data_IF_349499264541
#
_entry.id   IF_349499264541
#
_cell.length_a   1.000
_cell.length_b   1.000
_cell.length_c   1.000
_cell.angle_alpha   90.00
_cell.angle_beta   90.00
_cell.angle_gamma   90.00
#
_symmetry.space_group_name_H-M   'P 1'
#
loop_
_entity.id
_entity.type
_entity.pdbx_description
1 polymer ?
#
# COMPACT_ATOMS: atom_id res chain seq x y z
N UNK A 1 -30.01 23.71 -64.20
CA UNK A 1 -31.29 22.95 -63.34
C UNK A 1 -31.15 22.00 -62.72
N UNK A 2 -30.11 20.72 -63.05
CA UNK A 2 -29.15 19.39 -62.50
C UNK A 2 -28.67 19.83 -61.13
N UNK A 3 -28.38 20.89 -61.70
CA UNK A 3 -26.83 21.45 -60.50
C UNK A 3 -27.59 21.71 -58.93
N UNK A 4 -28.33 22.88 -59.28
CA UNK A 4 -29.39 23.42 -58.00
C UNK A 4 -30.10 22.57 -57.40
N UNK A 5 -30.59 20.99 -58.42
CA UNK A 5 -31.23 20.31 -57.68
C UNK A 5 -30.46 19.47 -57.09
N UNK A 6 -29.27 19.35 -57.30
CA UNK A 6 -28.22 18.30 -56.44
C UNK A 6 -27.72 19.19 -55.27
N UNK A 7 -27.52 20.66 -55.47
CA UNK A 7 -26.94 21.36 -54.12
C UNK A 7 -28.39 21.68 -53.12
N UNK A 8 -29.40 21.74 -53.15
CA UNK A 8 -30.60 21.37 -52.43
C UNK A 8 -30.68 20.16 -51.85
N UNK A 9 -30.29 18.91 -52.57
CA UNK A 9 -30.49 17.87 -52.12
C UNK A 9 -29.52 17.73 -50.64
N UNK A 10 -28.37 17.94 -51.85
CA UNK A 10 -26.84 18.13 -50.86
C UNK A 10 -27.30 18.98 -48.96
N UNK A 11 -27.94 20.05 -49.40
CA UNK A 11 -27.90 21.12 -48.13
C UNK A 11 -29.10 20.08 -46.78
N UNK A 12 -29.73 19.59 -47.92
CA UNK A 12 -31.17 19.00 -46.96
C UNK A 12 -30.51 17.60 -46.19
N UNK A 13 -29.84 17.17 -46.92
CA UNK A 13 -28.99 16.22 -45.84
C UNK A 13 -27.60 16.45 -44.71
N UNK A 14 -27.10 17.48 -45.34
CA UNK A 14 -26.22 17.77 -44.64
C UNK A 14 -27.20 18.70 -43.16
N UNK A 15 -28.31 19.22 -43.26
CA UNK A 15 -28.99 19.55 -42.18
C UNK A 15 -30.15 18.37 -41.89
N UNK A 16 -30.16 17.79 -42.41
CA UNK A 16 -30.78 16.36 -41.70
C UNK A 16 -29.92 15.61 -40.77
N UNK A 17 -28.51 15.36 -40.81
CA UNK A 17 -27.70 14.83 -40.49
C UNK A 17 -27.44 15.85 -39.00
N UNK A 18 -27.01 17.17 -39.44
CA UNK A 18 -27.24 18.00 -38.33
C UNK A 18 -28.08 17.61 -37.33
N UNK A 19 -29.19 17.66 -37.70
CA UNK A 19 -30.44 17.35 -36.66
C UNK A 19 -30.08 16.53 -36.54
N UNK A 20 -29.74 15.22 -36.68
CA UNK A 20 -29.83 13.72 -36.01
C UNK A 20 -28.53 14.04 -34.82
N UNK A 21 -27.57 14.55 -35.49
CA UNK A 21 -26.21 15.02 -34.65
C UNK A 21 -26.77 15.78 -33.04
N UNK A 22 -27.58 16.82 -33.32
CA UNK A 22 -28.14 17.07 -32.17
C UNK A 22 -29.09 16.83 -30.88
N UNK A 23 -29.71 15.75 -31.96
CA UNK A 23 -31.07 14.76 -31.28
C UNK A 23 -30.26 13.55 -30.53
N UNK A 24 -28.82 12.81 -31.04
CA UNK A 24 -28.39 12.20 -30.44
C UNK A 24 -27.07 12.90 -29.38
N UNK A 25 -26.72 14.15 -29.78
CA UNK A 25 -25.86 14.74 -28.47
C UNK A 25 -26.78 15.11 -27.65
N UNK A 26 -28.34 15.46 -27.58
CA UNK A 26 -29.43 15.62 -26.70
C UNK A 26 -29.41 14.44 -25.75
N UNK A 27 -29.57 13.38 -26.96
CA UNK A 27 -29.93 11.62 -25.71
C UNK A 27 -28.78 11.90 -25.38
N UNK A 28 -27.66 11.91 -25.40
CA UNK A 28 -25.83 10.97 -24.61
C UNK A 28 -25.83 12.07 -23.43
N UNK A 29 -26.41 13.15 -23.63
CA UNK A 29 -25.89 14.28 -22.43
C UNK A 29 -27.20 14.40 -21.63
N UNK A 30 -28.15 13.01 -21.81
CA UNK A 30 -29.20 13.07 -20.58
C UNK A 30 -28.65 12.78 -19.44
N UNK A 31 -28.87 13.09 -18.05
CA UNK A 31 -28.28 12.20 -16.96
C UNK A 31 -26.81 12.17 -16.47
N UNK A 32 -25.94 13.19 -17.80
CA UNK A 32 -24.70 13.40 -17.39
C UNK A 32 -24.40 14.27 -15.93
N UNK A 33 -23.62 14.07 -15.13
CA UNK A 33 -23.25 14.96 -13.94
C UNK A 33 -23.28 16.37 -14.18
N UNK A 34 -23.32 17.13 -13.37
CA UNK A 34 -23.23 18.54 -13.64
C UNK A 34 -21.68 18.83 -13.50
N UNK A 35 -21.12 19.37 -13.53
CA UNK A 35 -19.55 20.16 -13.70
C UNK A 35 -19.84 21.33 -12.07
N UNK A 36 -19.35 20.16 -11.04
CA UNK A 36 -19.04 20.63 -9.71
C UNK A 36 -18.38 22.22 -9.83
N UNK A 37 -18.35 23.54 -9.53
CA UNK A 37 -17.50 24.23 -9.38
C UNK A 37 -16.36 24.05 -8.53
N UNK A 38 -14.77 24.38 -8.69
CA UNK A 38 -13.63 23.72 -8.53
C UNK A 38 -14.11 24.09 -6.18
N UNK A 39 -15.02 24.98 -6.32
CA UNK A 39 -15.30 25.24 -4.84
C UNK A 39 -16.09 24.12 -4.31
N UNK A 40 -16.91 23.33 -5.16
CA UNK A 40 -18.40 22.33 -5.02
C UNK A 40 -17.34 20.58 -5.03
N UNK A 41 -16.06 20.69 -5.43
CA UNK A 41 -15.15 19.96 -5.37
C UNK A 41 -14.72 19.05 -3.99
N UNK A 42 -15.64 18.09 -3.56
CA UNK A 42 -15.07 17.58 -2.26
C UNK A 42 -14.83 16.40 -3.19
N UNK A 43 -13.61 15.23 -3.39
CA UNK A 43 -13.40 14.15 -3.44
C UNK A 43 -13.02 13.51 -2.07
N UNK A 44 -13.30 12.16 -1.98
CA UNK A 44 -13.34 11.56 -0.67
C UNK A 44 -11.81 11.56 -0.20
N UNK A 45 -11.17 12.02 0.88
CA UNK A 45 -10.07 12.30 1.78
C UNK A 45 -10.31 11.19 2.66
N UNK A 46 -8.90 10.95 3.13
CA UNK A 46 -8.58 10.83 3.91
C UNK A 46 -8.42 11.00 5.34
N UNK A 47 -9.59 10.14 6.45
CA UNK A 47 -9.63 10.88 7.66
C UNK A 47 -7.61 10.08 8.74
N UNK A 48 -7.81 11.09 9.22
CA UNK A 48 -6.40 11.02 10.14
C UNK A 48 -6.30 10.71 11.26
N UNK A 49 -6.45 9.66 12.13
CA UNK A 49 -5.96 9.46 13.55
C UNK A 49 -4.77 10.09 14.14
N UNK A 50 -4.77 11.13 14.90
CA UNK A 50 -3.17 11.29 15.38
C UNK A 50 -2.74 11.38 16.58
N UNK A 51 -2.04 10.84 17.49
CA UNK A 51 -1.93 10.99 18.54
C UNK A 51 -1.78 12.63 19.08
N UNK A 52 -1.26 12.55 20.72
CA UNK A 52 -1.31 14.00 21.51
C UNK A 52 -0.05 14.63 20.64
N UNK A 53 0.98 14.05 20.34
CA UNK A 53 2.08 14.55 19.65
C UNK A 53 1.95 14.80 18.38
N UNK A 54 0.67 14.53 17.89
CA UNK A 54 0.35 14.79 16.64
C UNK A 54 1.49 14.04 15.00
N UNK A 55 1.25 12.69 15.49
CA UNK A 55 2.09 11.64 14.55
C UNK A 55 0.47 11.11 14.24
N UNK A 56 0.19 10.40 13.42
CA UNK A 56 -0.61 9.74 12.65
C UNK A 56 -0.27 8.32 12.90
N UNK A 57 -1.35 7.61 13.44
CA UNK A 57 -1.43 6.38 14.06
C UNK A 57 -2.50 5.51 13.64
N UNK A 58 -3.43 6.26 12.27
CA UNK A 58 -4.33 5.36 11.69
C UNK A 58 -4.15 6.10 10.63
N UNK A 59 -4.50 5.67 9.40
CA UNK A 59 -5.74 6.24 8.15
C UNK A 59 -6.99 5.15 7.95
N UNK A 60 -8.23 6.14 7.37
CA UNK A 60 -9.38 5.65 7.04
C UNK A 60 -10.12 6.39 6.00
N UNK A 61 -10.24 5.04 5.02
CA UNK A 61 -10.51 6.00 3.72
C UNK A 61 -11.14 4.66 2.98
N UNK A 62 -12.13 5.14 1.80
CA UNK A 62 -12.47 4.92 0.59
C UNK A 62 -11.62 4.15 -0.27
N UNK A 63 -11.01 5.79 -0.35
CA UNK A 63 -9.89 6.32 -1.69
C UNK A 63 -8.99 6.93 -0.42
N UNK A 64 -7.67 6.49 -0.91
CA UNK A 64 -6.47 7.20 -0.14
C UNK A 64 -5.74 8.39 -1.10
N UNK A 65 -6.52 9.40 -0.70
CA UNK A 65 -6.84 10.38 -1.24
C UNK A 65 -6.17 12.16 -0.65
N UNK A 66 -4.99 12.29 -0.75
CA UNK A 66 -4.70 13.94 0.09
C UNK A 66 -4.35 14.95 -1.00
N UNK A 67 -5.73 15.56 -1.30
CA UNK A 67 -5.22 17.07 -1.83
C UNK A 67 -4.43 18.26 -1.66
N UNK A 68 -2.97 18.17 -2.43
CA UNK A 68 -2.15 19.11 -2.62
C UNK A 68 -2.75 20.80 -3.34
N UNK A 69 -2.24 21.84 -3.38
CA UNK A 69 -2.58 22.83 -4.45
C UNK A 69 -1.62 23.29 -5.55
N UNK A 70 -1.72 23.17 -6.67
CA UNK A 70 -1.00 23.22 -7.87
C UNK A 70 0.27 23.54 -7.49
N UNK A 71 0.47 24.64 -6.98
CA UNK A 71 1.57 25.15 -6.77
C UNK A 71 2.65 24.16 -6.02
N UNK A 72 2.00 23.14 -4.84
CA UNK A 72 3.23 22.39 -4.71
C UNK A 72 3.68 21.42 -5.19
N UNK A 73 3.18 20.76 -6.31
CA UNK A 73 3.12 20.16 -7.36
C UNK A 73 4.62 20.61 -8.05
N UNK A 74 5.51 19.57 -8.37
CA UNK A 74 6.91 20.18 -9.26
C UNK A 74 6.54 20.24 -10.50
N UNK A 75 7.33 21.16 -10.81
CA UNK A 75 7.05 21.37 -12.59
C UNK A 75 7.30 19.98 -13.66
N UNK A 76 8.55 19.44 -13.03
CA UNK A 76 8.72 18.24 -13.73
C UNK A 76 7.96 16.95 -13.54
N UNK A 77 7.18 17.16 -12.77
CA UNK A 77 5.72 16.07 -12.33
C UNK A 77 4.67 16.58 -13.19
N UNK A 78 3.96 17.40 -13.66
CA UNK A 78 3.55 17.77 -14.51
C UNK A 78 3.74 17.47 -15.62
N UNK A 79 4.96 17.32 -16.07
CA UNK A 79 5.35 17.80 -17.52
C UNK A 79 5.65 16.12 -17.49
N UNK A 80 5.71 15.52 -16.74
CA UNK A 80 5.80 13.57 -17.31
C UNK A 80 4.21 13.34 -17.28
N UNK A 81 3.48 13.66 -16.57
CA UNK A 81 2.01 13.24 -17.20
C UNK A 81 1.67 13.91 -18.72
N UNK A 82 1.63 14.88 -18.74
CA UNK A 82 1.21 15.58 -19.76
C UNK A 82 1.63 14.81 -21.11
N UNK A 83 3.69 14.61 -20.88
CA UNK A 83 4.39 13.57 -21.79
C UNK A 83 3.95 12.31 -21.56
N UNK A 84 3.53 12.02 -20.79
CA UNK A 84 2.91 10.20 -21.02
C UNK A 84 1.82 9.91 -21.53
N UNK A 85 1.12 11.04 -20.64
CA UNK A 85 -0.62 10.73 -21.41
C UNK A 85 -1.36 11.19 -22.29
N UNK A 86 -0.78 13.01 -22.64
CA UNK A 86 -1.66 13.92 -23.31
C UNK A 86 -0.74 15.19 -23.42
N UNK A 87 0.50 14.66 -25.30
CA UNK A 87 1.30 15.89 -24.60
C UNK A 87 0.98 16.98 -25.73
N UNK A 88 -0.43 17.17 -26.02
CA UNK A 88 -0.93 18.27 -26.84
C UNK A 88 -2.11 18.55 -25.96
N UNK A 89 -2.23 18.41 -24.68
CA UNK A 89 -2.97 18.92 -23.81
C UNK A 89 -3.59 20.38 -23.60
N UNK A 90 -2.45 20.99 -24.02
CA UNK A 90 -2.90 22.24 -23.59
C UNK A 90 -3.36 23.22 -25.26
N UNK A 91 -3.32 22.55 -26.83
CA UNK A 91 -3.99 22.55 -28.05
C UNK A 91 -5.27 22.32 -27.88
N UNK A 92 -5.97 21.32 -27.11
CA UNK A 92 -7.08 21.02 -27.71
C UNK A 92 -8.03 21.57 -26.52
N UNK A 93 -9.50 20.96 -26.92
CA UNK A 93 -10.55 21.81 -25.94
C UNK A 93 -11.49 20.54 -26.01
N UNK A 94 -10.91 19.19 -25.03
CA UNK A 94 -11.16 18.39 -23.89
C UNK A 94 -11.26 16.84 -24.65
N UNK A 95 -11.17 17.39 -25.86
CA UNK A 95 -10.91 15.84 -26.85
C UNK A 95 -9.81 16.49 -28.25
N UNK A 96 -8.59 15.46 -28.41
CA UNK A 96 -7.46 15.52 -29.06
C UNK A 96 -8.09 14.55 -30.29
N UNK A 97 -9.08 15.67 -31.10
CA UNK A 97 -9.39 15.29 -32.73
C UNK A 97 -8.16 14.15 -33.65
N UNK A 98 -7.32 15.15 -33.27
CA UNK A 98 -5.66 14.79 -34.36
C UNK A 98 -5.44 13.53 -34.03
N UNK A 99 -4.89 13.13 -32.70
CA UNK A 99 -4.64 12.30 -32.01
C UNK A 99 -5.65 11.06 -32.10
N UNK A 100 -6.75 10.97 -31.66
CA UNK A 100 -8.07 10.28 -31.57
C UNK A 100 -7.87 9.65 -33.65
N UNK A 101 -7.95 10.45 -34.46
CA UNK A 101 -7.93 9.88 -35.84
C UNK A 101 -6.74 8.89 -35.88
N UNK A 102 -5.74 9.67 -35.37
CA UNK A 102 -4.06 9.06 -35.82
C UNK A 102 -4.09 7.29 -35.06
N UNK A 103 -4.55 7.41 -33.71
CA UNK A 103 -4.82 6.35 -32.89
C UNK A 103 -6.09 5.23 -33.57
N UNK A 104 -7.19 5.48 -34.26
CA UNK A 104 -7.86 4.81 -35.22
C UNK A 104 -6.97 4.17 -36.27
N UNK A 105 -6.10 5.25 -37.31
CA UNK A 105 -5.90 5.01 -38.26
C UNK A 105 -4.34 3.66 -38.12
N UNK A 106 -3.66 3.69 -37.12
CA UNK A 106 -2.85 3.01 -36.44
C UNK A 106 -2.93 1.54 -36.06
N UNK A 107 -4.53 1.72 -35.34
CA UNK A 107 -5.28 0.55 -34.90
C UNK A 107 -5.98 -0.19 -35.89
N UNK A 108 -6.77 0.23 -36.65
CA UNK A 108 -7.80 -0.30 -38.00
C UNK A 108 -6.63 -0.28 -39.28
N UNK A 109 -5.74 0.55 -39.57
CA UNK A 109 -5.23 0.12 -40.60
C UNK A 109 -3.97 -0.44 -41.03
N UNK A 110 -2.68 0.42 -39.82
CA UNK A 110 -1.42 -0.31 -39.31
C UNK A 110 -1.31 -1.58 -38.86
N UNK A 111 -2.84 -2.01 -38.06
CA UNK A 111 -2.71 -3.30 -36.75
C UNK A 111 -1.35 -2.99 -36.24
N UNK A 112 -1.24 -1.95 -35.38
CA UNK A 112 0.09 -1.66 -34.38
C UNK A 112 -1.15 -1.21 -32.98
N UNK A 113 0.02 -2.05 -31.60
CA UNK A 113 -0.47 -1.52 -30.73
C UNK A 113 -1.21 0.08 -30.20
N UNK A 114 -1.98 0.14 -30.03
CA UNK A 114 -2.81 1.55 -29.80
C UNK A 114 -1.95 2.44 -28.32
N UNK A 115 -0.99 3.04 -28.70
CA UNK A 115 -1.11 4.34 -27.84
C UNK A 115 -2.21 5.18 -27.09
N UNK A 116 -2.53 4.82 -26.00
CA UNK A 116 -3.70 5.68 -24.96
C UNK A 116 -4.01 7.12 -25.88
N UNK A 117 -5.61 7.43 -26.83
CA UNK A 117 -5.85 8.04 -27.41
C UNK A 117 -7.02 9.00 -26.65
N UNK A 118 -6.92 9.05 -25.27
CA UNK A 118 -7.87 9.24 -24.53
C UNK A 118 -7.16 10.71 -23.55
N UNK A 119 -7.41 11.64 -23.62
CA UNK A 119 -6.78 13.20 -23.42
C UNK A 119 -7.43 13.11 -21.64
N UNK A 120 -6.33 14.14 -20.99
CA UNK A 120 -6.32 14.00 -19.44
C UNK A 120 -7.48 14.32 -18.95
N UNK A 121 -8.42 15.25 -19.52
CA UNK A 121 -9.61 15.73 -19.86
C UNK A 121 -10.82 15.01 -19.99
N UNK A 122 -10.75 14.19 -20.48
CA UNK A 122 -11.54 12.71 -20.76
C UNK A 122 -11.40 11.55 -19.59
N UNK A 123 -9.80 11.49 -19.04
CA UNK A 123 -9.90 10.75 -18.25
C UNK A 123 -10.20 11.00 -16.61
N UNK A 124 -10.52 12.78 -16.66
CA UNK A 124 -11.32 13.58 -15.35
C UNK A 124 -12.65 12.99 -15.57
N UNK A 125 -13.16 13.52 -16.85
CA UNK A 125 -14.91 13.37 -17.17
C UNK A 125 -15.13 11.86 -16.70
N UNK A 126 -14.41 11.07 -17.24
CA UNK A 126 -14.25 9.26 -16.63
C UNK A 126 -14.57 8.74 -15.08
N UNK A 127 -13.74 9.89 -14.91
CA UNK A 127 -13.39 9.45 -13.29
C UNK A 127 -14.74 9.99 -12.48
N UNK A 128 -15.14 11.15 -13.15
CA UNK A 128 -16.49 11.94 -12.19
C UNK A 128 -17.82 10.90 -12.91
N UNK A 129 -17.98 10.06 -13.78
CA UNK A 129 -19.10 9.29 -14.39
C UNK A 129 -18.93 8.04 -13.46
N UNK A 130 -17.67 7.68 -13.06
CA UNK A 130 -17.47 6.59 -12.27
C UNK A 130 -18.28 6.77 -10.84
N UNK A 131 -17.90 8.05 -10.20
CA UNK A 131 -18.91 8.42 -8.87
C UNK A 131 -19.67 8.96 -8.88
N UNK A 132 -20.54 9.47 -10.46
CA UNK A 132 -21.79 9.72 -10.30
C UNK A 132 -22.74 8.42 -10.25
N UNK A 133 -22.13 7.54 -11.18
CA UNK A 133 -22.49 6.03 -11.75
C UNK A 133 -22.56 5.11 -11.23
N UNK A 134 -22.04 5.05 -10.36
CA UNK A 134 -20.71 4.07 -10.11
C UNK A 134 -19.67 3.01 -10.64
N UNK A 135 -18.74 1.74 -10.04
CA UNK A 135 -17.88 1.46 -10.47
C UNK A 135 -18.43 0.57 -11.96
N UNK A 136 -19.37 0.09 -11.93
CA UNK A 136 -19.99 -0.85 -12.49
C UNK A 136 -19.92 -0.66 -13.78
N UNK A 137 -21.07 0.28 -13.67
CA UNK A 137 -21.43 1.17 -15.13
C UNK A 137 -20.47 2.19 -15.92
N UNK A 138 -19.76 3.17 -14.97
CA UNK A 138 -18.56 4.04 -15.27
C UNK A 138 -17.75 3.53 -15.82
N UNK A 139 -17.35 1.87 -15.41
CA UNK A 139 -15.79 1.83 -16.18
C UNK A 139 -16.07 0.91 -17.28
N UNK A 140 -17.54 0.34 -18.11
CA UNK A 140 -18.08 -0.21 -18.88
C UNK A 140 -17.47 0.08 -19.74
N UNK A 141 -16.85 -1.10 -21.13
CA UNK A 141 -16.34 -0.25 -22.30
C UNK A 141 -17.41 -0.42 -23.26
N UNK A 142 -17.99 0.36 -23.42
CA UNK A 142 -19.21 0.88 -24.86
C UNK A 142 -18.64 2.06 -25.12
N UNK A 143 -19.36 2.10 -26.63
CA UNK A 143 -19.20 3.66 -27.29
C UNK A 143 -19.84 4.70 -26.79
N UNK A 144 -20.99 4.50 -25.94
CA UNK A 144 -22.25 5.04 -25.00
C UNK A 144 -21.30 6.30 -24.23
N UNK A 145 -20.66 5.04 -23.45
CA UNK A 145 -19.96 5.58 -22.34
C UNK A 145 -19.01 6.60 -22.92
N UNK A 146 -17.96 6.73 -23.96
CA UNK A 146 -16.85 6.80 -24.57
C UNK A 146 -17.46 8.57 -25.34
N UNK A 147 -18.76 8.47 -25.91
CA UNK A 147 -19.54 9.53 -26.17
C UNK A 147 -19.65 10.46 -24.87
N UNK A 148 -20.42 9.96 -23.94
CA UNK A 148 -20.22 10.61 -22.43
C UNK A 148 -19.59 11.45 -22.18
N UNK A 149 -18.30 10.66 -22.22
CA UNK A 149 -16.94 11.12 -21.81
C UNK A 149 -16.51 12.92 -22.51
N UNK A 150 -16.60 12.60 -24.06
CA UNK A 150 -16.06 13.18 -24.96
C UNK A 150 -16.81 14.80 -24.47
N UNK A 151 -18.79 14.39 -23.95
CA UNK A 151 -19.47 15.60 -23.87
C UNK A 151 -18.82 15.94 -22.60
N UNK A 152 -18.83 15.13 -21.86
CA UNK A 152 -18.41 16.03 -20.04
C UNK A 152 -17.07 16.59 -19.89
N UNK A 153 -16.16 15.91 -21.21
CA UNK A 153 -14.66 16.77 -21.27
C UNK A 153 -14.87 17.71 -21.79
N UNK A 154 -15.65 18.05 -22.93
CA UNK A 154 -15.71 19.33 -23.62
C UNK A 154 -16.90 20.20 -22.53
N UNK A 155 -17.66 20.12 -21.57
CA UNK A 155 -18.03 20.89 -20.80
C UNK A 155 -17.27 20.76 -19.45
N UNK A 156 -16.32 20.14 -18.77
CA UNK A 156 -15.18 20.89 -18.42
C UNK A 156 -14.16 21.53 -18.85
N UNK A 157 -13.39 21.52 -19.84
CA UNK A 157 -12.73 22.89 -20.79
C UNK A 157 -13.73 24.31 -20.64
N UNK A 158 -14.63 24.03 -20.34
CA UNK A 158 -16.05 25.56 -20.58
C UNK A 158 -15.57 26.03 -19.24
N UNK A 159 -16.08 24.80 -18.40
CA UNK A 159 -15.85 25.41 -16.47
C UNK A 159 -14.64 26.03 -16.27
N UNK A 160 -13.56 25.36 -16.47
CA UNK A 160 -12.11 25.11 -15.96
C UNK A 160 -10.87 25.71 -16.54
N UNK A 161 -10.30 26.42 -16.87
CA UNK A 161 -8.81 26.56 -16.58
C UNK A 161 -8.02 25.14 -17.17
N UNK A 162 -6.84 24.83 -18.08
CA UNK A 162 -6.49 23.95 -18.43
C UNK A 162 -5.24 23.71 -17.17
N UNK A 163 -4.72 24.56 -15.81
CA UNK A 163 -4.17 24.31 -14.66
C UNK A 163 -5.36 23.64 -13.94
N UNK A 164 -6.53 24.22 -13.86
CA UNK A 164 -7.61 23.44 -13.04
C UNK A 164 -7.96 22.12 -13.35
N UNK A 165 -8.08 22.13 -14.76
CA UNK A 165 -8.03 20.50 -14.94
C UNK A 165 -6.93 19.60 -14.95
N UNK A 166 -5.63 20.40 -14.73
CA UNK A 166 -4.34 19.38 -14.49
C UNK A 166 -4.64 19.09 -12.76
N UNK A 167 -4.96 20.05 -12.22
CA UNK A 167 -5.11 19.83 -10.72
C UNK A 167 -5.68 19.17 -10.55
N UNK A 168 -7.19 19.26 -11.22
CA UNK A 168 -8.03 18.11 -10.91
C UNK A 168 -7.64 16.65 -11.33
N UNK A 169 -7.04 16.58 -12.35
CA UNK A 169 -6.52 14.94 -12.63
C UNK A 169 -5.36 14.62 -11.88
N UNK A 170 -4.38 15.44 -11.35
CA UNK A 170 -3.40 14.90 -11.00
C UNK A 170 -3.69 14.32 -9.41
N UNK A 171 -4.57 15.19 -8.46
CA UNK A 171 -5.34 14.80 -7.05
C UNK A 171 -6.11 13.79 -7.11
N UNK A 172 -6.81 13.39 -8.60
CA UNK A 172 -8.10 12.61 -8.73
C UNK A 172 -7.24 11.09 -8.98
N UNK A 173 -6.15 10.74 -9.80
CA UNK A 173 -5.73 10.25 -10.58
C UNK A 173 -5.76 8.65 -10.15
N UNK A 174 -5.85 7.31 -10.12
CA UNK A 174 -5.90 6.71 -9.80
C UNK A 174 -4.03 5.74 -10.22
N UNK A 175 -3.41 5.79 -9.44
CA UNK A 175 -1.95 5.46 -9.19
C UNK A 175 -1.18 4.33 -8.51
N UNK A 176 -2.29 3.09 -8.54
CA UNK A 176 -2.06 2.20 -7.42
C UNK A 176 -2.25 1.63 -5.65
N UNK A 177 -1.95 0.41 -5.86
CA UNK A 177 -2.20 0.54 -4.44
C UNK A 177 -3.10 1.48 -3.45
N UNK A 178 -4.34 1.62 -3.98
CA UNK A 178 -5.07 2.62 -3.22
C UNK A 178 -5.16 3.83 -3.59
N UNK A 179 -3.86 4.25 -4.00
CA UNK A 179 -3.31 5.73 -4.19
C UNK A 179 -4.22 6.41 -5.43
N UNK A 180 -5.16 7.65 -4.94
CA UNK A 180 -5.93 8.30 -5.76
C UNK A 180 -4.95 9.60 -5.54
N UNK A 181 -4.60 10.58 -6.72
CA UNK A 181 -3.36 11.89 -6.57
C UNK A 181 -2.50 11.07 -6.08
N UNK A 182 -1.38 12.75 -6.77
CA UNK A 182 0.33 12.57 -6.26
C UNK A 182 0.90 12.43 -5.30
N UNK A 183 -0.21 13.01 -4.15
CA UNK A 183 0.46 13.34 -2.84
C UNK A 183 0.48 11.64 -2.29
N UNK A 184 -0.79 11.19 -2.35
CA UNK A 184 -0.90 10.07 -1.99
C UNK A 184 0.17 8.85 -2.39
N UNK A 185 0.02 8.96 -3.89
CA UNK A 185 1.44 8.53 -4.09
C UNK A 185 2.56 8.26 -4.01
N UNK A 186 3.12 9.52 -3.21
CA UNK A 186 4.72 10.00 -3.31
C UNK A 186 4.57 9.73 -1.89
N UNK A 187 3.58 9.75 -1.16
CA UNK A 187 3.75 9.08 0.50
C UNK A 187 3.70 7.53 0.40
N UNK A 188 3.04 6.90 -0.37
CA UNK A 188 2.87 5.43 -0.42
C UNK A 188 3.91 4.78 -0.91
N UNK A 189 4.88 5.20 -1.83
CA UNK A 189 5.42 4.33 -2.85
C UNK A 189 7.13 5.09 -2.80
N UNK A 190 7.14 6.21 -2.35
CA UNK A 190 8.40 6.80 -1.44
C UNK A 190 8.54 7.49 -0.19
N UNK A 191 7.62 7.47 0.18
CA UNK A 191 7.50 8.17 2.04
C UNK A 191 8.18 9.70 1.32
N UNK A 192 7.86 10.25 0.81
CA UNK A 192 7.93 11.74 0.28
C UNK A 192 6.59 12.84 -0.08
N UNK A 193 6.87 13.65 0.55
CA UNK A 193 5.86 14.90 0.08
C UNK A 193 6.13 14.98 -1.57
N UNK A 194 5.18 15.66 -2.38
CA UNK A 194 4.96 15.30 -3.89
C UNK A 194 6.26 16.80 -4.05
N UNK A 195 6.31 17.57 -3.29
CA UNK A 195 7.58 18.74 -3.67
C UNK A 195 8.71 17.82 -4.16
N UNK A 196 9.30 16.96 -3.07
CA UNK A 196 10.32 16.22 -2.78
C UNK A 196 10.84 15.15 -3.40
N UNK A 197 9.52 15.14 -5.10
CA UNK A 197 10.00 13.67 -5.86
C UNK A 197 10.95 14.32 -6.78
N UNK A 198 12.06 13.21 -6.85
CA UNK A 198 13.05 13.41 -8.49
C UNK A 198 12.79 13.17 -9.53
N UNK A 199 13.08 13.95 -10.60
CA UNK A 199 12.49 13.74 -12.34
C UNK A 199 12.49 12.34 -12.41
N UNK A 200 13.39 11.20 -11.95
CA UNK A 200 13.16 9.58 -12.00
C UNK A 200 12.05 8.70 -11.75
N UNK A 201 11.37 9.61 -10.19
CA UNK A 201 9.99 9.22 -9.15
C UNK A 201 8.96 9.79 -10.20
N UNK A 202 8.85 10.83 -10.59
CA UNK A 202 8.03 11.51 -11.32
C UNK A 202 7.37 10.81 -12.61
N UNK A 203 8.47 10.18 -13.35
CA UNK A 203 8.30 9.35 -14.41
C UNK A 203 8.03 8.00 -14.17
N UNK A 204 8.32 7.69 -12.92
CA UNK A 204 7.64 6.05 -12.53
C UNK A 204 5.81 6.36 -12.41
N UNK A 205 5.64 7.37 -11.78
CA UNK A 205 4.09 7.64 -10.99
C UNK A 205 3.66 7.96 -12.63
N UNK A 206 4.16 9.15 -13.30
CA UNK A 206 3.69 9.15 -14.60
C UNK A 206 3.04 8.49 -15.34
N UNK A 207 3.74 6.80 -15.81
CA UNK A 207 3.78 6.21 -16.22
C UNK A 207 2.76 4.68 -15.77
N UNK A 208 2.15 4.67 -14.31
CA UNK A 208 1.01 4.06 -13.56
C UNK A 208 -0.50 3.90 -14.22
N UNK A 209 -0.61 5.55 -14.70
CA UNK A 209 -2.26 5.23 -15.04
C UNK A 209 -2.73 4.80 -16.41
N UNK A 210 -1.51 4.70 -17.41
CA UNK A 210 -2.03 3.37 -18.17
C UNK A 210 -2.48 1.59 -17.69
N UNK A 211 -2.28 1.77 -16.91
CA UNK A 211 -2.04 -0.23 -16.41
C UNK A 211 -1.27 0.07 -15.23
N UNK A 212 -1.80 0.45 -13.76
CA UNK A 212 -1.38 0.41 -12.91
C UNK A 212 -1.01 -0.83 -12.02
N UNK A 213 -1.64 -1.84 -12.12
CA UNK A 213 -1.23 -3.14 -11.53
C UNK A 213 -0.16 -3.93 -12.53
N UNK A 214 -0.18 -3.85 -13.98
CA UNK A 214 0.85 -3.94 -14.56
C UNK A 214 2.35 -3.40 -14.59
N UNK A 215 2.46 -2.31 -13.96
CA UNK A 215 3.44 -1.37 -13.94
C UNK A 215 3.87 -1.39 -12.38
N UNK A 216 3.28 -1.75 -11.44
CA UNK A 216 3.10 -1.78 -10.09
C UNK A 216 4.94 -1.77 -9.86
N UNK A 217 6.00 -1.63 -9.63
CA UNK A 217 7.40 -1.61 -8.82
C UNK A 217 7.16 -2.71 -7.81
N UNK A 218 6.14 -2.44 -7.24
CA UNK A 218 6.17 -4.14 -6.10
C UNK A 218 6.33 -5.47 -6.88
N UNK A 219 5.52 -5.30 -8.21
CA UNK A 219 5.12 -6.83 -8.90
C UNK A 219 5.59 -7.17 -9.58
N UNK A 220 6.11 -6.15 -10.61
CA UNK A 220 6.74 -6.15 -11.79
C UNK A 220 7.87 -4.90 -11.77
N UNK A 221 8.61 -5.16 -11.18
CA UNK A 221 9.80 -4.37 -11.46
C UNK A 221 10.50 -3.22 -12.53
N UNK A 222 10.47 -4.54 -13.63
CA UNK A 222 11.30 -4.42 -14.71
C UNK A 222 10.27 -3.98 -16.14
N UNK A 223 8.93 -4.05 -15.64
CA UNK A 223 7.77 -3.49 -16.56
C UNK A 223 7.19 -2.01 -16.06
N UNK A 224 7.41 -1.99 -14.59
CA UNK A 224 7.75 -0.59 -13.95
C UNK A 224 8.99 0.37 -14.77
N UNK A 225 10.31 0.13 -14.33
CA UNK A 225 11.53 0.61 -14.69
C UNK A 225 11.48 0.69 -16.63
N UNK A 226 10.37 -0.51 -17.29
CA UNK A 226 10.71 0.24 -18.89
C UNK A 226 9.57 1.01 -19.37
N UNK A 227 8.53 1.19 -18.33
CA UNK A 227 7.82 2.35 -18.26
C UNK A 227 7.88 3.62 -17.86
N UNK A 228 8.81 3.63 -17.22
CA UNK A 228 9.88 4.83 -16.40
C UNK A 228 10.16 5.47 -17.90
N UNK A 229 11.32 4.54 -18.46
CA UNK A 229 12.39 4.91 -19.54
C UNK A 229 11.65 5.26 -20.72
N UNK A 230 10.18 4.78 -20.90
CA UNK A 230 9.37 5.28 -21.80
C UNK A 230 8.56 6.97 -21.41
N UNK A 231 8.31 7.53 -20.37
CA UNK A 231 7.78 8.50 -19.76
C UNK A 231 8.95 9.66 -20.21
N UNK A 232 10.25 9.30 -19.91
CA UNK A 232 11.61 10.17 -19.93
C UNK A 232 11.76 10.21 -21.28
N UNK A 233 11.59 9.40 -21.75
CA UNK A 233 12.26 9.79 -23.65
C UNK A 233 10.45 10.25 -23.95
N UNK A 234 9.75 10.31 -23.90
CA UNK A 234 8.95 11.34 -24.02
C UNK A 234 9.06 12.53 -23.83
N UNK A 235 9.34 13.11 -22.32
CA UNK A 235 10.00 14.56 -22.28
C UNK A 235 10.76 15.15 -23.14
N UNK A 236 11.83 14.51 -23.50
CA UNK A 236 13.07 14.54 -24.10
C UNK A 236 12.54 15.07 -25.21
N UNK A 237 11.97 13.91 -26.39
CA UNK A 237 11.67 14.33 -27.52
C UNK A 237 10.04 14.97 -27.73
N UNK A 238 9.73 15.75 -26.40
CA UNK A 238 8.83 16.86 -26.36
C UNK A 238 9.26 17.83 -25.91
N UNK A 239 10.77 18.57 -25.88
CA UNK A 239 11.47 19.32 -25.29
C UNK A 239 11.13 19.46 -24.04
N UNK A 240 11.13 18.43 -22.85
CA UNK A 240 10.87 19.54 -21.74
C UNK A 240 11.86 19.24 -20.73
N UNK A 241 12.89 18.10 -21.03
CA UNK A 241 13.92 17.39 -20.20
C UNK A 241 15.05 17.85 -21.32
N UNK A 242 16.14 18.00 -20.53
CA UNK A 242 17.40 17.68 -21.97
C UNK A 242 18.44 16.19 -21.61
N UNK A 243 18.84 15.74 -22.83
CA UNK A 243 19.68 14.62 -23.03
C UNK A 243 19.75 14.06 -21.59
N UNK A 244 20.95 14.75 -21.01
CA UNK A 244 21.62 14.55 -19.79
C UNK A 244 20.95 14.02 -18.69
N UNK A 245 19.81 15.41 -18.03
CA UNK A 245 18.68 15.01 -17.29
C UNK A 245 18.26 13.66 -17.88
N UNK A 246 17.63 13.24 -19.09
CA UNK A 246 17.04 11.68 -19.61
C UNK A 246 17.94 10.74 -18.83
N UNK A 247 18.93 10.91 -19.13
CA UNK A 247 20.19 9.57 -18.92
C UNK A 247 20.41 9.40 -17.39
N UNK A 248 20.18 10.54 -17.08
CA UNK A 248 20.43 10.87 -15.61
C UNK A 248 19.18 10.03 -14.75
N UNK A 249 18.14 10.13 -14.77
CA UNK A 249 16.89 9.98 -14.61
C UNK A 249 16.84 8.38 -15.00
N UNK A 250 16.78 7.88 -16.03
CA UNK A 250 17.23 6.32 -15.89
C UNK A 250 17.91 5.66 -15.43
N UNK A 251 18.98 6.24 -15.23
CA UNK A 251 20.09 5.32 -14.48
C UNK A 251 20.19 5.52 -12.83
N UNK A 252 19.05 6.45 -12.70
CA UNK A 252 18.47 6.53 -10.95
C UNK A 252 18.15 4.92 -10.28
N UNK A 253 18.84 5.23 -9.33
CA UNK A 253 17.84 3.93 -8.67
C UNK A 253 16.44 4.59 -8.47
N UNK A 254 15.85 4.24 -7.71
CA UNK A 254 14.25 4.30 -7.40
C UNK A 254 13.74 3.70 -6.40
N UNK A 255 13.98 3.92 -5.14
CA UNK A 255 13.70 3.04 -4.22
C UNK A 255 11.68 3.11 -4.32
N UNK A 256 11.08 1.77 -3.89
CA UNK A 256 10.10 1.96 -3.71
C UNK A 256 9.73 1.06 -1.98
N UNK A 257 9.19 1.60 -1.11
CA UNK A 257 8.98 1.27 0.37
C UNK A 257 7.57 0.37 0.32
N UNK A 258 7.50 -0.86 0.87
CA UNK A 258 6.43 -1.68 1.00
C UNK A 258 4.97 -0.51 1.77
N UNK A 259 3.92 -0.66 1.03
CA UNK A 259 2.64 0.00 2.15
C UNK A 259 2.76 -0.57 3.20
N UNK A 260 2.88 0.51 4.37
CA UNK A 260 2.92 0.75 5.62
C UNK A 260 0.99 0.36 6.13
N UNK A 261 0.71 -0.43 6.85
CA UNK A 261 -0.58 -0.21 7.41
C UNK A 261 -0.18 0.29 8.67
N UNK A 262 -0.09 1.74 9.08
CA UNK A 262 0.00 2.45 9.88
C UNK A 262 -0.93 2.01 11.12
N UNK A 263 -2.28 1.94 10.62
CA UNK A 263 -3.09 1.53 11.86
C UNK A 263 -3.01 0.08 12.12
N UNK A 264 -2.40 -1.35 11.82
CA UNK A 264 -1.85 -1.95 12.11
C UNK A 264 -0.68 -2.44 13.04
N UNK A 265 0.13 -1.20 12.19
CA UNK A 265 1.52 -0.94 12.79
C UNK A 265 1.63 -0.53 14.09
N UNK A 266 0.64 0.42 14.15
CA UNK A 266 0.70 1.46 15.64
C UNK A 266 0.17 1.12 16.73
N UNK A 267 -0.91 1.46 17.10
CA UNK A 267 -1.78 1.03 17.62
C UNK A 267 -2.89 0.68 17.75
N UNK A 268 -3.43 -0.82 16.87
CA UNK A 268 -4.74 -0.94 16.02
C UNK A 268 -5.84 -1.12 17.19
N UNK A 269 -5.53 -1.53 18.71
CA UNK A 269 -6.76 -1.56 19.48
C UNK A 269 -7.08 -0.29 20.28
N UNK A 270 -5.91 0.75 20.30
CA UNK A 270 -6.80 1.73 20.50
C UNK A 270 -7.20 3.07 19.87
N UNK A 271 -6.44 2.95 18.36
CA UNK A 271 -7.08 3.60 16.78
C UNK A 271 -8.87 2.85 16.55
N UNK A 272 -8.81 1.44 16.50
CA UNK A 272 -9.99 1.34 16.51
C UNK A 272 -11.32 1.25 17.63
N UNK A 273 -10.97 1.77 18.63
CA UNK A 273 -11.63 2.20 19.95
C UNK A 273 -12.25 3.29 19.54
N UNK A 274 -11.28 4.34 19.21
CA UNK A 274 -11.57 5.38 18.97
C UNK A 274 -12.85 5.50 17.40
N UNK A 275 -12.30 4.55 16.26
CA UNK A 275 -12.72 4.85 15.36
C UNK A 275 -14.57 4.20 15.15
N UNK A 276 -14.61 3.07 16.10
CA UNK A 276 -16.22 2.98 16.63
C UNK A 276 -16.82 4.33 17.43
N UNK A 277 -16.01 5.10 17.93
CA UNK A 277 -16.71 6.18 18.52
C UNK A 277 -16.85 7.32 17.31
N UNK A 278 -16.30 7.46 16.72
CA UNK A 278 -16.42 8.51 15.64
C UNK A 278 -17.52 7.95 14.63
N UNK A 279 -17.40 6.70 13.98
CA UNK A 279 -18.42 6.13 13.75
C UNK A 279 -19.82 6.03 14.33
N UNK A 280 -20.28 5.92 15.65
CA UNK A 280 -21.22 6.04 16.22
C UNK A 280 -21.71 7.57 16.46
N UNK A 281 -21.00 8.61 16.29
CA UNK A 281 -21.55 9.96 16.34
C UNK A 281 -21.34 10.85 15.14
N UNK A 282 -21.01 10.15 14.26
CA UNK A 282 -20.50 11.14 13.18
C UNK A 282 -20.88 10.23 11.67
N UNK A 283 -21.29 8.41 12.19
CA UNK A 283 -21.86 8.09 10.71
C UNK A 283 -20.08 7.54 9.92
N UNK A 284 -20.38 5.86 9.80
CA UNK A 284 -19.24 5.68 8.44
C UNK A 284 -19.16 6.41 7.74
N UNK A 285 -19.99 6.97 6.81
CA UNK A 285 -19.62 7.45 5.39
C UNK A 285 -18.51 8.48 5.84
N UNK A 286 -19.40 9.60 6.64
CA UNK A 286 -18.74 10.70 6.94
C UNK A 286 -17.03 10.20 7.51
N UNK A 287 -16.65 9.06 8.26
CA UNK A 287 -15.83 8.68 8.49
C UNK A 287 -14.24 8.79 7.75
N UNK A 288 -14.78 7.99 6.17
CA UNK A 288 -14.10 7.49 5.35
C UNK A 288 -14.18 8.41 4.26
N UNK A 289 -14.84 9.34 4.10
CA UNK A 289 -15.14 9.92 3.48
C UNK A 289 -14.83 11.80 3.09
N UNK A 290 -15.09 12.28 4.65
CA UNK A 290 -15.10 13.70 4.84
C UNK A 290 -13.66 13.89 4.98
N UNK A 291 -12.63 13.19 4.87
CA UNK A 291 -10.85 13.83 5.80
C UNK A 291 -11.07 14.70 6.81
N UNK A 292 -11.70 13.68 8.03
CA UNK A 292 -11.52 14.49 9.43
C UNK A 292 -9.97 14.09 9.94
N UNK A 293 -9.62 14.98 10.81
CA UNK A 293 -8.74 14.85 11.37
C UNK A 293 -9.22 14.68 13.25
N UNK A 294 -8.73 13.57 13.74
CA UNK A 294 -8.86 12.84 14.86
C UNK A 294 -7.95 12.95 15.62
N UNK A 295 -7.88 13.91 16.87
CA UNK A 295 -7.10 14.17 17.98
C UNK A 295 -7.21 13.30 19.06
N UNK A 296 -6.35 12.25 19.06
CA UNK A 296 -6.17 10.97 20.20
C UNK A 296 -5.58 11.49 21.23
N UNK A 297 -5.97 11.54 22.51
CA UNK A 297 -5.45 11.36 24.10
C UNK A 297 -4.31 10.66 23.65
N UNK A 298 -4.05 9.59 23.09
CA UNK A 298 -3.04 8.75 23.01
C UNK A 298 -1.40 9.57 23.02
N UNK A 299 -0.47 9.07 23.91
CA UNK A 299 1.16 8.81 23.87
C UNK A 299 1.57 7.95 23.24
N UNK A 300 2.40 8.28 22.40
CA UNK A 300 2.53 7.17 20.84
C UNK A 300 3.89 6.50 22.44
N UNK A 301 5.04 7.14 22.93
CA UNK A 301 6.06 6.36 23.42
C UNK A 301 5.33 5.48 24.76
N UNK A 302 4.03 5.97 25.77
CA UNK A 302 3.47 4.90 26.23
C UNK A 302 2.69 3.73 25.50
N UNK A 303 2.38 4.15 24.42
CA UNK A 303 1.27 3.37 23.79
C UNK A 303 3.03 1.96 22.91
N UNK A 304 4.02 1.92 22.82
CA UNK A 304 4.85 1.67 22.54
C UNK A 304 5.40 0.46 23.63
N UNK A 305 5.41 1.52 24.75
CA UNK A 305 6.18 0.47 26.29
C UNK A 305 4.82 -0.23 26.29
N UNK A 306 3.82 0.47 26.80
CA UNK A 306 2.05 -0.80 26.82
C UNK A 306 2.51 -2.27 25.67
N UNK A 307 2.81 -1.82 24.76
CA UNK A 307 2.72 -2.95 23.88
C UNK A 307 4.02 -4.04 23.92
N UNK A 308 5.08 -3.41 23.92
CA UNK A 308 5.74 -4.14 24.35
C UNK A 308 5.92 -4.93 25.77
N UNK A 309 5.63 -3.80 27.31
CA UNK A 309 5.07 -5.00 28.39
C UNK A 309 3.86 -5.84 27.98
N UNK A 310 2.91 -5.77 27.30
CA UNK A 310 2.00 -6.98 27.00
C UNK A 310 2.40 -7.76 26.64
N UNK A 311 3.53 -7.64 25.37
CA UNK A 311 3.92 -8.80 24.45
C UNK A 311 4.62 -9.75 25.86
N UNK A 312 5.99 -9.28 26.35
CA UNK A 312 6.72 -9.97 27.40
C UNK A 312 5.98 -10.73 28.20
N UNK A 313 4.41 -9.66 28.87
CA UNK A 313 4.03 -10.18 29.91
C UNK A 313 3.32 -11.56 29.47
N UNK A 314 2.87 -11.65 28.39
CA UNK A 314 1.96 -12.41 27.77
C UNK A 314 2.67 -14.03 27.40
N UNK A 315 3.99 -13.70 27.20
CA UNK A 315 5.02 -14.92 26.81
C UNK A 315 5.35 -15.12 27.58
N UNK A 316 5.64 -14.20 28.94
CA UNK A 316 6.30 -15.19 30.38
C UNK A 316 5.50 -16.28 31.00
N UNK A 317 4.31 -15.28 31.25
CA UNK A 317 3.07 -16.43 31.47
C UNK A 317 2.74 -17.45 30.67
N UNK A 318 2.68 -17.48 29.75
CA UNK A 318 2.70 -18.63 28.32
C UNK A 318 3.71 -19.65 28.51
N UNK A 319 4.83 -19.34 28.37
CA UNK A 319 6.29 -19.93 29.13
C UNK A 319 6.10 -20.82 30.40
N UNK A 320 5.80 -20.18 31.38
CA UNK A 320 5.32 -20.78 32.40
C UNK A 320 4.44 -21.91 32.36
N UNK A 321 3.42 -21.93 31.46
CA UNK A 321 2.42 -22.56 31.18
C UNK A 321 2.75 -24.18 30.65
N UNK A 322 3.91 -23.87 30.19
CA UNK A 322 4.84 -24.89 29.10
C UNK A 322 4.78 -24.67 27.68
N UNK A 323 5.12 -25.52 26.74
CA UNK A 323 5.76 -25.91 25.47
C UNK A 323 4.23 -26.37 24.50
N UNK A 324 3.45 -25.82 23.91
CA UNK A 324 2.25 -26.67 23.33
C UNK A 324 2.43 -27.30 22.01
N UNK A 325 4.07 -27.64 21.60
CA UNK A 325 4.62 -28.43 20.46
C UNK A 325 4.97 -27.54 19.62
N UNK A 326 5.52 -28.12 18.07
CA UNK A 326 6.06 -27.66 16.95
C UNK A 326 4.73 -26.75 16.41
N UNK A 327 4.62 -26.09 15.69
CA UNK A 327 3.79 -25.34 14.58
C UNK A 327 3.23 -26.44 13.92
N UNK A 328 4.24 -27.15 13.16
CA UNK A 328 4.40 -28.83 12.33
C UNK A 328 5.32 -29.45 12.64
N UNK A 329 5.56 -30.48 11.73
CA UNK A 329 6.29 -31.42 11.84
C UNK A 329 7.05 -31.76 9.87
N UNK A 330 7.57 -32.08 9.39
CA UNK A 330 8.15 -31.89 7.75
C UNK A 330 9.53 -32.67 7.86
N UNK A 331 9.25 -32.89 6.57
CA UNK A 331 10.12 -33.76 5.83
C UNK A 331 10.44 -34.00 4.26
N UNK A 332 12.23 -33.90 3.86
CA UNK A 332 12.05 -34.24 2.70
C UNK A 332 11.81 -33.46 1.80
N UNK A 333 10.79 -33.28 0.97
CA UNK A 333 10.66 -32.25 -0.19
C UNK A 333 10.02 -30.78 0.32
N UNK A 334 9.31 -31.55 1.70
CA UNK A 334 8.32 -30.30 2.14
C UNK A 334 9.26 -29.00 2.81
N UNK A 335 10.59 -30.07 4.01
CA UNK A 335 11.18 -29.04 4.50
C UNK A 335 12.30 -27.95 3.23
N UNK A 336 12.64 -28.81 2.38
CA UNK A 336 13.34 -27.81 1.31
C UNK A 336 12.56 -26.89 0.96
N UNK A 337 11.01 -26.96 0.62
CA UNK A 337 10.10 -26.37 -0.07
C UNK A 337 9.93 -24.85 1.06
N UNK A 338 9.87 -25.22 2.73
CA UNK A 338 9.70 -24.72 3.51
C UNK A 338 11.16 -23.35 3.49
N UNK A 339 11.95 -24.08 3.33
CA UNK A 339 13.57 -23.29 3.37
C UNK A 339 14.15 -22.42 2.50
N UNK A 340 12.95 -22.56 1.41
CA UNK A 340 13.17 -21.77 -0.02
C UNK A 340 12.00 -21.05 0.35
N UNK A 341 10.91 -20.74 1.04
CA UNK A 341 10.10 -19.87 1.43
C UNK A 341 11.09 -18.60 2.44
N UNK A 342 11.31 -19.36 3.64
CA UNK A 342 11.51 -18.97 4.57
C UNK A 342 13.03 -17.96 4.42
N UNK A 343 13.77 -18.76 3.04
CA UNK A 343 14.95 -17.91 2.45
C UNK A 343 14.52 -16.43 1.66
N UNK A 344 13.28 -16.43 1.04
CA UNK A 344 12.70 -14.92 0.88
C UNK A 344 12.08 -14.06 1.57
N UNK A 345 12.03 -14.87 3.26
CA UNK A 345 11.38 -13.76 3.85
C UNK A 345 12.28 -13.86 5.03
N UNK A 346 12.89 -14.13 5.26
CA UNK A 346 14.57 -14.35 6.14
C UNK A 346 16.06 -14.13 4.76
N UNK A 347 16.34 -12.78 4.22
CA UNK A 347 17.79 -13.32 4.03
C UNK A 347 18.38 -13.42 4.09
N UNK A 348 19.90 -13.89 4.09
CA UNK A 348 21.07 -14.44 4.86
C UNK A 348 21.30 -13.55 5.56
N UNK A 349 21.72 -13.45 7.01
CA UNK A 349 22.44 -12.88 7.50
C UNK A 349 21.16 -11.62 8.23
N UNK A 350 19.89 -11.13 7.74
CA UNK A 350 19.17 -10.34 8.05
C UNK A 350 18.64 -10.21 9.43
N UNK A 351 18.40 -11.47 10.52
CA UNK A 351 17.82 -11.44 11.54
C UNK A 351 18.70 -10.48 12.05
N UNK A 352 17.77 -9.65 13.08
CA UNK A 352 18.86 -8.93 13.94
C UNK A 352 18.20 -9.50 15.69
N UNK A 353 18.58 -9.11 16.55
CA UNK A 353 18.96 -9.54 18.05
C UNK A 353 17.54 -9.02 18.20
N UNK A 354 15.96 -9.60 18.80
CA UNK A 354 15.18 -9.56 19.41
C UNK A 354 13.94 -9.77 17.76
N UNK A 355 14.79 -9.96 16.57
CA UNK A 355 13.66 -10.57 15.82
C UNK A 355 13.21 -12.17 16.40
N UNK A 356 11.51 -12.49 16.30
CA UNK A 356 11.20 -13.30 15.43
C UNK A 356 11.18 -14.55 14.49
N UNK A 357 11.37 -15.52 14.05
CA UNK A 357 11.35 -15.87 12.91
C UNK A 357 10.84 -17.37 13.25
N UNK A 358 10.14 -18.14 11.93
CA UNK A 358 9.90 -19.45 12.20
C UNK A 358 11.51 -20.50 11.68
N UNK A 359 11.44 -21.46 11.77
CA UNK A 359 12.91 -22.01 11.43
C UNK A 359 12.36 -24.05 11.61
N UNK A 360 13.11 -24.56 11.20
CA UNK A 360 13.22 -25.89 10.93
C UNK A 360 14.07 -26.72 11.91
N UNK A 361 13.85 -27.62 12.71
CA UNK A 361 14.85 -27.91 13.17
C UNK A 361 15.89 -29.26 12.61
N UNK A 362 16.89 -29.26 12.37
CA UNK A 362 18.18 -29.93 12.03
C UNK A 362 18.54 -30.86 12.30
N UNK A 363 19.05 -30.52 13.81
CA UNK A 363 19.74 -31.45 14.54
C UNK A 363 19.36 -31.34 15.60
N UNK A 364 19.15 -32.21 16.56
CA UNK A 364 19.01 -32.10 17.97
C UNK A 364 20.23 -33.16 19.12
N UNK A 365 21.29 -32.55 19.79
CA UNK A 365 22.05 -33.06 20.51
C UNK A 365 22.00 -33.05 21.92
N UNK A 366 21.42 -33.57 22.97
CA UNK A 366 21.80 -34.12 24.27
C UNK A 366 23.09 -34.05 24.97
N UNK A 367 24.19 -34.55 24.17
CA UNK A 367 25.62 -34.39 24.85
C UNK A 367 26.11 -33.16 25.18
N UNK A 368 25.49 -32.55 23.57
CA UNK A 368 25.91 -30.77 23.94
C UNK A 368 24.76 -29.87 24.35
N UNK A 369 23.41 -30.35 24.83
CA UNK A 369 22.53 -29.46 24.90
C UNK A 369 21.98 -28.50 23.59
N UNK A 370 22.54 -29.02 22.87
CA UNK A 370 22.39 -27.66 21.71
C UNK A 370 21.40 -28.19 20.68
N UNK A 371 20.26 -27.95 20.17
CA UNK A 371 19.64 -27.75 18.78
C UNK A 371 20.21 -27.21 17.89
N UNK A 372 20.26 -27.12 16.60
CA UNK A 372 20.74 -26.59 15.18
C UNK A 372 19.09 -26.28 14.28
N UNK A 373 18.97 -24.96 14.45
CA UNK A 373 17.37 -24.58 13.59
C UNK A 373 17.92 -23.89 12.18
N UNK A 374 17.49 -24.40 11.20
CA UNK A 374 17.51 -23.42 9.74
C UNK A 374 16.45 -22.52 9.81
N UNK A 375 16.98 -21.11 9.41
CA UNK A 375 15.83 -20.01 9.11
C UNK A 375 16.63 -19.73 7.60
N UNK A 376 15.37 -20.14 6.65
CA UNK A 376 15.84 -19.93 4.92
C UNK A 376 17.38 -20.60 4.67
N UNK A 377 18.30 -19.61 4.54
CA UNK A 377 19.62 -19.98 4.48
C UNK A 377 20.46 -19.81 5.53
N UNK A 378 20.26 -19.21 6.47
CA UNK A 378 21.18 -19.48 7.66
C UNK A 378 20.43 -20.27 9.02
N UNK A 379 21.52 -21.09 9.48
CA UNK A 379 21.65 -22.05 10.65
C UNK A 379 21.91 -21.56 12.07
N UNK A 380 20.75 -21.39 12.78
CA UNK A 380 21.20 -20.79 14.53
C UNK A 380 21.58 -22.01 15.34
N UNK A 381 21.34 -21.48 16.15
CA UNK A 381 22.15 -22.31 17.46
C UNK A 381 20.99 -22.27 18.75
N UNK A 382 19.98 -23.19 19.18
CA UNK A 382 19.38 -22.70 19.70
C UNK A 382 20.04 -23.47 20.72
N UNK A 383 20.35 -23.44 22.36
CA UNK A 383 21.00 -24.08 23.79
C UNK A 383 19.96 -24.61 24.21
N UNK A 384 20.26 -25.28 25.35
CA UNK A 384 19.20 -25.86 26.32
C UNK A 384 18.59 -24.56 26.96
N UNK A 385 19.28 -24.01 27.64
CA UNK A 385 18.88 -22.09 28.13
C UNK A 385 18.45 -21.80 27.94
N UNK A 386 18.36 -21.26 26.33
CA UNK A 386 17.10 -20.99 25.43
C UNK A 386 15.69 -21.71 25.10
N UNK A 387 15.75 -22.56 25.85
CA UNK A 387 14.00 -23.75 25.91
C UNK A 387 14.27 -23.70 26.96
N UNK A 388 14.65 -24.26 27.85
CA UNK A 388 14.45 -25.30 29.42
C UNK A 388 13.62 -24.79 29.99
N UNK A 389 12.63 -24.14 29.98
CA UNK A 389 11.18 -23.61 29.79
C UNK A 389 10.24 -24.65 29.01
N UNK A 390 10.28 -25.45 27.79
CA UNK A 390 10.06 -26.02 26.99
C UNK A 390 9.47 -27.47 27.76
N UNK A 391 8.63 -27.80 28.89
CA UNK A 391 7.94 -28.68 29.31
C UNK A 391 6.68 -29.06 28.47
N UNK A 392 6.05 -30.42 28.46
CA UNK A 392 4.35 -30.30 28.15
C UNK A 392 3.96 -29.70 29.24
N UNK A 393 3.11 -29.00 28.91
CA UNK A 393 1.81 -28.25 29.47
C UNK A 393 1.17 -28.79 30.36
N UNK A 394 1.37 -28.49 31.74
CA UNK A 394 0.78 -29.38 33.00
C UNK A 394 0.50 -28.01 34.17
N UNK A 395 -1.10 -27.74 34.71
CA UNK A 395 -1.11 -26.89 35.52
C UNK A 395 -1.19 -27.64 37.12
N UNK A 396 -0.72 -28.85 37.46
CA UNK A 396 -0.65 -29.05 38.68
C UNK A 396 0.44 -28.84 39.19
N UNK A 397 1.85 -28.54 38.02
CA UNK A 397 3.47 -28.88 38.48
C UNK A 397 4.23 -27.57 38.37
N UNK A 398 4.60 -26.69 39.66
CA UNK A 398 4.74 -25.70 38.90
C UNK A 398 6.45 -25.81 37.61
N UNK A 399 6.43 -24.10 37.63
CA UNK A 399 7.02 -23.99 36.09
C UNK A 399 8.56 -24.71 36.79
N UNK A 400 9.12 -24.08 37.81
CA UNK A 400 10.50 -24.17 38.62
C UNK A 400 11.06 -25.72 38.63
N UNK A 401 10.01 -26.18 38.85
CA UNK A 401 10.00 -28.07 38.97
C UNK A 401 10.34 -28.42 37.87
N UNK A 402 10.01 -28.58 36.79
CA UNK A 402 10.02 -29.09 35.99
C UNK A 402 10.21 -28.62 34.47
N UNK A 403 11.22 -28.25 34.49
CA UNK A 403 12.66 -27.64 33.81
C UNK A 403 13.20 -29.03 32.98
N UNK A 404 13.42 -28.35 31.47
CA UNK A 404 13.94 -29.91 30.74
C UNK A 404 15.45 -30.28 30.86
N UNK A 405 15.90 -31.08 30.93
CA UNK A 405 17.23 -31.12 30.82
C UNK A 405 18.01 -31.87 29.42
N UNK A 406 17.32 -31.81 28.93
CA UNK A 406 17.85 -32.23 27.69
C UNK A 406 16.66 -31.88 26.30
N UNK A 407 17.39 -31.65 25.39
CA UNK A 407 16.97 -31.33 24.42
C UNK A 407 15.38 -31.61 23.52
N UNK A 408 15.71 -33.18 23.42
CA UNK A 408 14.98 -34.18 22.88
C UNK A 408 13.50 -34.33 23.69
N UNK A 409 13.59 -34.13 24.68
CA UNK A 409 12.75 -33.87 26.02
C UNK A 409 11.49 -32.73 24.91
N UNK A 410 11.85 -31.83 24.16
CA UNK A 410 10.88 -31.10 23.50
C UNK A 410 10.89 -30.93 22.30
N UNK A 411 12.06 -31.48 21.96
CA UNK A 411 11.79 -30.63 19.58
C UNK A 411 12.73 -32.05 19.38
N UNK A 412 12.16 -32.25 18.45
CA UNK A 412 12.91 -33.53 17.17
C UNK A 412 12.94 -33.13 15.59
N UNK A 413 13.94 -33.77 15.32
CA UNK A 413 14.19 -33.61 13.60
C UNK A 413 13.50 -33.38 12.86
N UNK A 414 12.90 -31.84 12.26
CA UNK A 414 11.87 -31.90 11.05
C UNK A 414 10.62 -31.27 11.71
N UNK A 415 10.79 -30.74 13.26
CA UNK A 415 9.89 -29.27 13.30
C UNK A 415 9.75 -28.59 13.30
N UNK A 416 8.84 -27.89 13.20
CA UNK A 416 8.81 -26.44 12.93
C UNK A 416 8.56 -25.59 14.21
N UNK A 417 9.48 -24.46 14.31
CA UNK A 417 9.43 -23.73 15.11
C UNK A 417 9.25 -22.50 15.12
N UNK A 418 9.00 -21.91 16.31
CA UNK A 418 9.15 -19.88 16.23
C UNK A 418 10.33 -20.18 17.30
N UNK A 419 11.34 -19.34 17.11
CA UNK A 419 12.50 -19.11 17.71
C UNK A 419 12.96 -17.10 17.49
N UNK A 420 13.77 -16.87 18.47
CA UNK A 420 13.78 -15.66 18.67
C UNK A 420 15.55 -15.39 18.67
N UNK A 421 15.80 -14.59 17.79
CA UNK A 421 17.13 -14.06 17.96
C UNK A 421 17.82 -13.39 18.93
N UNK A 422 18.56 -13.36 20.13
CA UNK A 422 19.26 -13.21 21.52
C UNK A 422 20.64 -12.81 21.03
N UNK A 423 21.04 -12.48 22.00
CA UNK A 423 22.29 -12.03 22.46
C UNK A 423 22.77 -12.72 23.97
N UNK A 424 23.96 -13.68 23.99
CA UNK A 424 23.84 -14.08 24.92
C UNK A 424 23.98 -14.05 26.03
N UNK A 425 24.10 -13.01 26.78
CA UNK A 425 23.45 -12.13 27.96
C UNK A 425 22.52 -12.35 28.19
N UNK A 426 21.29 -12.66 27.37
CA UNK A 426 19.56 -12.98 27.39
C UNK A 426 19.37 -14.41 28.22
N UNK A 427 20.46 -15.25 27.64
CA UNK A 427 20.67 -16.66 28.06
C UNK A 427 21.33 -17.02 29.39
N UNK A 428 21.56 -16.08 30.40
CA UNK A 428 21.85 -16.06 31.41
C UNK A 428 21.11 -16.88 32.30
N UNK A 429 22.08 -17.55 33.19
CA UNK A 429 20.97 -18.34 34.50
C UNK A 429 20.52 -17.18 35.50
N UNK A 430 19.98 -17.78 36.74
CA UNK A 430 19.61 -17.11 37.62
C UNK A 430 20.93 -16.30 38.49
N UNK A 431 21.76 -16.94 38.26
CA UNK A 431 22.98 -16.24 38.50
C UNK A 431 23.93 -15.70 37.73
N UNK A 432 23.33 -14.66 36.65
CA UNK A 432 23.80 -13.95 35.80
C UNK A 432 24.85 -14.59 35.28
N UNK A 433 25.25 -16.21 35.01
CA UNK A 433 26.30 -16.91 33.91
C UNK A 433 25.49 -17.38 33.00
N UNK A 434 26.19 -17.27 32.21
CA UNK A 434 26.21 -17.55 30.62
C UNK A 434 26.69 -19.31 30.31
N UNK A 435 26.80 -19.98 31.45
CA UNK A 435 27.75 -21.64 31.59
C UNK A 435 26.96 -22.24 30.30
N UNK A 436 27.21 -22.84 29.94
CA UNK A 436 26.79 -24.10 28.70
C UNK A 436 26.18 -23.11 27.51
N UNK A 437 26.63 -21.68 27.21
CA UNK A 437 26.06 -20.90 26.07
C UNK A 437 27.13 -20.88 25.22
N UNK A 438 27.34 -21.45 23.60
CA UNK A 438 28.34 -21.19 22.90
C UNK A 438 28.30 -20.13 22.30
N UNK A 439 29.33 -19.68 21.59
CA UNK A 439 29.37 -18.23 21.05
C UNK A 439 29.24 -19.09 19.60
N UNK A 440 28.19 -18.17 18.68
CA UNK A 440 27.43 -18.34 17.66
C UNK A 440 27.29 -17.20 17.19
N UNK A 441 27.24 -17.26 15.84
CA UNK A 441 26.67 -15.79 15.50
C UNK A 441 25.70 -15.92 15.38
N UNK A 442 24.73 -16.60 15.15
CA UNK A 442 23.13 -16.92 15.47
C UNK A 442 22.78 -17.74 16.60
N UNK A 443 22.41 -16.82 17.68
CA UNK A 443 22.03 -17.99 18.71
C UNK A 443 20.51 -17.29 19.18
N UNK A 444 20.04 -18.48 19.42
CA UNK A 444 18.55 -18.30 19.43
C UNK A 444 17.65 -18.76 20.58
N UNK A 445 16.86 -18.32 21.05
CA UNK A 445 15.84 -18.91 22.12
C UNK A 445 14.15 -19.34 21.42
N UNK A 446 13.95 -20.54 21.84
CA UNK A 446 12.70 -20.86 21.61
C UNK A 446 11.29 -19.91 22.03
N UNK A 447 10.51 -19.92 21.23
CA UNK A 447 9.57 -19.14 21.41
C UNK A 447 8.16 -20.00 21.24
N UNK A 448 6.92 -19.24 21.57
CA UNK A 448 5.93 -19.84 21.02
C UNK A 448 4.66 -18.85 20.76
N UNK A 449 3.22 -19.23 20.11
CA UNK A 449 2.28 -18.00 20.48
C UNK A 449 2.02 -18.21 21.77
N UNK A 450 1.66 -17.20 21.66
CA UNK A 450 0.64 -17.03 23.52
C UNK A 450 -0.62 -17.83 23.14
N UNK A 451 -0.85 -18.34 23.65
CA UNK A 451 -2.64 -18.60 23.98
C UNK A 451 -3.20 -18.21 25.03
N UNK A 452 -2.57 -17.23 25.48
CA UNK A 452 -3.02 -16.17 26.65
C UNK A 452 -3.71 -14.85 25.59
N UNK A 453 -4.41 -14.34 26.09
CA UNK A 453 -4.80 -13.10 25.84
C UNK A 453 -4.80 -12.12 27.80
N UNK A 454 -4.43 -11.01 26.99
CA UNK A 454 -4.56 -9.74 28.03
C UNK A 454 -5.03 -8.56 27.71
N UNK A 455 -5.10 -7.53 28.85
CA UNK A 455 -5.66 -5.87 28.07
C UNK A 455 -4.90 -5.28 29.05
N UNK A 456 -4.09 -3.90 28.66
CA UNK A 456 -3.89 -3.39 29.43
C UNK A 456 -4.57 -1.82 28.88
N UNK A 457 -4.58 -0.79 29.56
CA UNK A 457 -4.99 0.11 30.01
C UNK A 457 -4.26 1.07 30.98
N UNK A 458 -3.69 2.52 30.33
CA UNK A 458 -3.05 3.31 30.76
C UNK A 458 -4.29 4.51 30.96
N UNK A 459 -4.12 5.35 32.14
CA UNK A 459 -5.40 6.54 32.54
C UNK A 459 -4.05 7.48 33.22
N UNK A 460 -4.52 8.70 32.64
CA UNK A 460 -4.01 9.83 33.71
C UNK A 460 -4.95 10.19 34.46
N UNK A 461 -4.48 10.02 35.69
CA UNK A 461 -5.73 10.29 36.99
C UNK A 461 -6.33 11.69 36.73
N UNK A 462 -5.15 12.51 36.40
CA UNK A 462 -5.90 14.20 36.60
C UNK A 462 -6.86 14.06 35.32
N UNK A 463 -6.51 13.66 34.56
CA UNK A 463 -7.48 14.14 32.86
C UNK A 463 -8.37 13.07 33.08
N UNK A 464 -8.32 11.95 33.04
CA UNK A 464 -8.67 11.20 33.11
C UNK A 464 -8.97 10.50 31.58
N UNK A 465 -7.82 10.74 30.50
CA UNK A 465 -7.54 10.65 29.13
C UNK A 465 -7.10 8.95 29.31
N UNK A 466 -7.09 8.17 28.16
CA UNK A 466 -6.57 6.79 27.97
C UNK A 466 -5.12 7.45 27.15
N UNK A 467 -4.35 7.38 27.54
CA UNK A 467 -3.10 7.37 26.86
C UNK A 467 -2.62 6.25 26.19
N UNK A 468 -2.83 4.83 26.44
CA UNK A 468 -2.26 3.74 26.08
C UNK A 468 -3.73 2.75 26.39
N UNK A 469 -3.74 2.10 25.63
CA UNK A 469 -4.51 0.71 24.97
C UNK A 469 -3.98 -0.09 24.54
N UNK A 470 -3.89 -1.81 24.52
CA UNK A 470 -3.32 -2.78 24.36
C UNK A 470 -4.68 -3.90 24.51
N UNK A 471 -5.21 -4.81 23.91
CA UNK A 471 -6.02 -5.49 24.09
C UNK A 471 -5.81 -6.97 23.66
N UNK A 472 -4.99 -7.69 23.45
CA UNK A 472 -4.05 -8.71 22.94
C UNK A 472 -2.67 -9.04 22.69
N UNK A 473 -2.53 -9.87 22.15
CA UNK A 473 -1.27 -10.48 21.78
C UNK A 473 -1.53 -10.10 20.29
N UNK A 474 -2.56 -10.06 19.66
CA UNK A 474 -2.45 -9.93 18.07
C UNK A 474 -3.80 -9.49 17.57
N UNK A 475 -4.07 -8.18 17.02
CA UNK A 475 -4.95 -7.46 16.66
C UNK A 475 -5.80 -8.47 15.54
N UNK A 476 -5.48 -8.73 14.82
CA UNK A 476 -5.98 -9.94 13.79
C UNK A 476 -7.00 -11.35 14.26
N UNK A 477 -6.19 -11.54 15.57
CA UNK A 477 -6.63 -12.96 16.11
C UNK A 477 -7.52 -12.35 17.08
N UNK A 478 -8.07 -11.09 17.59
CA UNK A 478 -9.15 -10.70 17.98
C UNK A 478 -10.52 -10.00 17.76
N UNK A 479 -10.60 -9.95 16.51
CA UNK A 479 -11.59 -9.31 15.60
C UNK A 479 -12.60 -10.48 15.52
#
# INVERSE_FOLDING_TARGET
VLLRWSLFVLLGLVNAAALAGVVAWAWFARGLPSVPTLAEYRPPVVTEMVSADGQVAGEFFTERRKVVPLARIPRHLLQAFVAAEDKNFFEHAGVDWTGTARAAVNTYLLKKRVQGGSTLTQQSAKALLVSAEGFAEGTRKNLRRKIREAILASRLERAFSKEELLWLYLNGVYLGHHSYGVQAAAENYFRKNVEDLTLAEAALLAGLPQAPSRYSPFVNPDAAKARRRYVLRRMHEDGMIGEAERRAAEEAEVRVHPVDDVFRETAPFYVEAVRRQVVDRYGNERMLEDGLRVEMAMDLDKQRAAQGAMLRGLLDVDRRQGFWGPLAQVSGAEREELRRQLARVWPRGSLVPGDFAVGVVSAVNDATGQVRVEIGDDVGLLPLAGMRWARPPNPQVRHDDALISRPSSALKVGDVVVVRRVVREELAGPDGKVDGVPDAPLLLALEQEPRLQGALVAIDPWSGYVEAMVGGYDFEASE
#
